data_IF_387982526790
#
_entry.id   IF_387982526790
#
_cell.length_a   1.000
_cell.length_b   1.000
_cell.length_c   1.000
_cell.angle_alpha   90.00
_cell.angle_beta   90.00
_cell.angle_gamma   90.00
#
_symmetry.space_group_name_H-M   'P 1'
#
loop_
_entity.id
_entity.type
_entity.pdbx_description
1 polymer ?
#
# COMPACT_ATOMS: atom_id res chain seq x y z
N UNK A 1 0.46 52.60 -2.09
CA UNK A 1 -1.25 52.00 -2.03
C UNK A 1 -0.77 50.82 -2.70
N UNK A 2 0.20 50.46 -3.46
CA UNK A 2 0.39 49.37 -3.87
C UNK A 2 1.40 48.12 -3.48
N UNK A 3 2.41 48.39 -2.78
CA UNK A 3 2.53 47.52 -1.62
C UNK A 3 2.63 46.25 -0.98
N UNK A 4 0.77 46.88 -0.39
CA UNK A 4 0.70 46.11 0.61
C UNK A 4 -0.01 44.94 -0.04
N UNK A 5 -0.59 44.82 -1.74
CA UNK A 5 -1.07 43.74 -2.28
C UNK A 5 -0.04 42.84 -2.30
N UNK A 6 1.03 42.80 -2.38
CA UNK A 6 1.89 41.96 -2.90
C UNK A 6 2.53 41.08 -1.73
N UNK A 7 2.56 41.47 -0.59
CA UNK A 7 2.89 40.45 0.60
C UNK A 7 1.51 39.52 0.64
N UNK A 8 0.36 40.16 0.87
CA UNK A 8 -1.11 39.11 1.11
C UNK A 8 -0.65 37.75 -0.37
N UNK A 9 -0.75 38.38 -1.24
CA UNK A 9 -0.64 37.43 -2.55
C UNK A 9 0.86 36.19 -2.12
N UNK A 10 2.04 36.88 -1.34
CA UNK A 10 3.34 35.80 -1.13
C UNK A 10 2.42 34.89 -0.14
N UNK A 11 1.80 35.52 1.04
CA UNK A 11 1.66 34.68 2.17
C UNK A 11 0.04 33.22 1.37
N UNK A 12 -0.49 33.90 0.41
CA UNK A 12 -1.66 32.75 -0.15
C UNK A 12 -0.93 31.60 -0.04
N UNK A 13 0.13 32.15 -1.51
CA UNK A 13 0.80 31.05 -2.25
C UNK A 13 1.28 30.37 -1.72
N UNK A 14 1.93 30.36 -0.18
CA UNK A 14 2.69 29.64 1.29
C UNK A 14 2.01 28.81 1.55
N UNK A 15 0.52 29.06 1.64
CA UNK A 15 -0.37 28.41 2.66
C UNK A 15 -0.73 27.13 1.50
N UNK A 16 -0.46 27.27 0.27
CA UNK A 16 -1.09 26.12 -0.55
C UNK A 16 -0.24 24.64 -0.87
N UNK A 17 0.75 25.06 -0.82
CA UNK A 17 2.39 24.41 -0.60
C UNK A 17 2.28 23.18 0.27
N UNK A 18 2.04 23.27 1.80
CA UNK A 18 2.27 23.13 2.93
C UNK A 18 0.86 21.91 2.94
N UNK A 19 -0.29 22.92 2.75
CA UNK A 19 -1.54 21.71 2.67
C UNK A 19 -1.67 20.78 1.70
N UNK A 20 -1.11 20.78 0.90
CA UNK A 20 -0.92 19.92 -0.28
C UNK A 20 0.19 18.91 0.16
N UNK A 21 1.38 19.12 0.86
CA UNK A 21 2.35 18.06 1.09
C UNK A 21 1.65 17.31 2.69
N UNK A 22 1.26 18.15 3.68
CA UNK A 22 1.25 17.45 4.63
C UNK A 22 -0.23 16.00 4.33
N UNK A 23 -1.41 16.42 3.01
CA UNK A 23 -2.66 15.44 2.31
C UNK A 23 -1.70 14.90 1.57
N UNK A 24 -0.88 14.61 0.93
CA UNK A 24 -0.09 14.05 0.23
C UNK A 24 0.60 12.87 1.34
N UNK A 25 1.49 13.05 2.27
CA UNK A 25 2.02 12.26 3.01
C UNK A 25 0.80 11.57 3.95
N UNK A 26 -0.26 12.08 4.55
CA UNK A 26 -1.45 11.36 5.45
C UNK A 26 -2.12 10.43 4.66
N UNK A 27 -2.12 10.66 3.09
CA UNK A 27 -3.13 10.20 2.33
C UNK A 27 -1.81 8.59 1.35
N UNK A 28 -0.59 9.40 1.58
CA UNK A 28 0.51 7.60 1.26
C UNK A 28 0.68 6.77 2.35
N UNK A 29 0.71 7.38 3.65
CA UNK A 29 0.89 6.30 4.64
C UNK A 29 -0.54 5.47 5.17
N UNK A 30 -1.62 5.92 4.79
CA UNK A 30 -3.12 5.69 4.71
C UNK A 30 -2.93 4.18 3.91
N UNK A 31 -2.28 4.61 2.48
CA UNK A 31 -2.40 3.84 1.44
C UNK A 31 -1.07 2.60 2.07
N UNK A 32 0.08 3.02 2.14
CA UNK A 32 0.79 1.92 2.68
C UNK A 32 0.25 1.27 3.89
N UNK A 33 -0.23 1.60 4.72
CA UNK A 33 -1.07 1.00 6.18
C UNK A 33 -2.22 -0.39 5.12
N UNK A 34 -2.75 0.34 4.74
CA UNK A 34 -3.51 -0.88 4.06
C UNK A 34 -3.15 -1.77 3.10
N UNK A 35 -2.22 -1.46 2.18
CA UNK A 35 -1.28 -2.63 2.10
C UNK A 35 -0.68 -3.49 2.79
N UNK A 36 -0.19 -2.82 3.54
CA UNK A 36 0.87 -3.82 4.48
C UNK A 36 -0.03 -5.31 5.30
N UNK A 37 -1.34 -4.51 5.86
CA UNK A 37 -2.75 -5.10 6.43
C UNK A 37 -3.21 -6.24 5.43
N UNK A 38 -3.08 -5.97 4.33
CA UNK A 38 -3.32 -6.85 3.09
C UNK A 38 -2.44 -7.66 2.56
N UNK A 39 -1.16 -7.86 2.54
CA UNK A 39 0.00 -8.00 2.74
C UNK A 39 0.37 -9.26 3.76
N UNK A 40 -0.14 -8.61 4.99
CA UNK A 40 0.26 -10.14 6.11
C UNK A 40 -0.94 -10.53 5.93
N UNK A 41 -2.03 -10.11 6.32
CA UNK A 41 -3.31 -11.12 5.61
C UNK A 41 -3.19 -12.18 4.45
N UNK A 42 -2.37 -11.79 3.52
CA UNK A 42 -2.57 -12.29 2.22
C UNK A 42 -1.31 -13.96 2.86
N UNK A 43 0.12 -13.78 3.32
CA UNK A 43 0.26 -14.87 3.58
C UNK A 43 -0.02 -15.93 4.23
N UNK A 44 -0.92 -16.03 5.31
CA UNK A 44 -1.32 -17.18 5.70
C UNK A 44 -2.02 -17.72 4.55
N UNK A 45 -3.14 -16.99 4.04
CA UNK A 45 -4.12 -17.64 3.22
C UNK A 45 -3.22 -18.39 1.47
N UNK A 46 -1.94 -17.75 1.28
CA UNK A 46 -1.03 -18.49 0.43
C UNK A 46 -0.19 -19.33 0.99
N UNK A 47 -0.22 -20.01 1.98
CA UNK A 47 0.59 -20.95 2.55
C UNK A 47 -0.42 -22.01 2.32
N UNK A 48 -1.62 -21.42 2.84
CA UNK A 48 -2.58 -22.58 2.65
C UNK A 48 -2.96 -23.07 1.32
N UNK A 49 -3.51 -21.95 0.69
CA UNK A 49 -3.21 -22.03 -0.81
C UNK A 49 -2.27 -23.06 -1.43
N UNK A 50 -0.89 -22.86 -1.27
CA UNK A 50 0.06 -24.14 -1.71
C UNK A 50 0.00 -25.15 -1.15
N UNK A 51 -0.93 -25.88 -0.25
CA UNK A 51 -1.21 -26.77 0.20
C UNK A 51 -2.09 -27.72 -0.14
N UNK A 52 -3.37 -26.55 -0.63
CA UNK A 52 -4.61 -27.41 -0.78
C UNK A 52 -4.82 -26.61 -2.42
N UNK A 53 -3.85 -26.80 -2.99
CA UNK A 53 -3.78 -25.84 -4.75
C UNK A 53 -4.93 -25.16 -5.19
N UNK A 54 -5.11 -24.10 -4.21
CA UNK A 54 -5.98 -23.01 -4.70
C UNK A 54 -4.92 -21.94 -5.51
N UNK A 55 -6.32 -21.42 -6.47
CA UNK A 55 -5.54 -20.40 -7.51
C UNK A 55 -5.52 -18.91 -6.36
N UNK A 56 -4.83 -18.51 -7.48
CA UNK A 56 -4.08 -16.65 -6.88
C UNK A 56 -5.14 -15.99 -6.98
N UNK A 57 -6.22 -15.97 -8.05
CA UNK A 57 -6.66 -15.32 -8.18
C UNK A 57 -8.11 -15.62 -7.26
N UNK A 58 -8.44 -16.57 -6.69
CA UNK A 58 -9.11 -16.68 -5.17
C UNK A 58 -8.82 -15.75 -4.34
N UNK A 59 -6.87 -15.71 -4.24
CA UNK A 59 -6.72 -15.07 -2.85
C UNK A 59 -7.00 -13.70 -3.28
N UNK A 60 -6.56 -12.97 -4.65
CA UNK A 60 -6.83 -12.08 -4.98
C UNK A 60 -8.66 -11.47 -4.50
N UNK A 61 -9.41 -12.14 -4.81
CA UNK A 61 -10.43 -12.13 -4.36
C UNK A 61 -10.94 -11.88 -2.86
N UNK A 62 -10.11 -12.91 -1.73
CA UNK A 62 -10.66 -12.39 -0.49
C UNK A 62 -9.91 -11.64 -0.11
N UNK A 63 -8.61 -10.91 -0.25
CA UNK A 63 -7.99 -9.99 0.23
C UNK A 63 -8.10 -8.78 -0.35
N UNK A 64 -8.22 -8.47 -1.55
CA UNK A 64 -7.93 -7.24 -2.60
C UNK A 64 -9.25 -6.65 -2.86
N UNK A 65 -10.45 -7.40 -2.94
CA UNK A 65 -12.06 -7.24 -3.26
C UNK A 65 -11.95 -5.73 -1.42
N UNK A 66 -11.53 -5.80 -0.98
CA UNK A 66 -12.32 -4.96 0.73
C UNK A 66 -11.28 -3.56 0.10
N UNK A 67 -10.19 -3.56 -0.80
CA UNK A 67 -9.56 -2.37 -0.86
C UNK A 67 -9.35 -1.05 -1.73
N UNK A 68 -10.65 -2.01 -2.74
CA UNK A 68 -11.81 -0.87 -3.64
C UNK A 68 -10.40 -0.16 -4.34
N UNK A 69 -10.26 1.39 -4.19
CA UNK A 69 -9.32 1.61 -5.51
C UNK A 69 -7.80 1.52 -5.39
N UNK A 70 -7.66 0.33 -4.37
CA UNK A 70 -6.34 -0.20 -4.04
C UNK A 70 -6.28 -1.45 -4.91
N UNK A 71 -7.23 -1.62 -5.39
CA UNK A 71 -7.81 -3.43 -5.80
C UNK A 71 -6.52 -4.25 -6.67
N UNK A 72 -6.32 -2.84 -7.82
CA UNK A 72 -5.27 -3.68 -8.69
C UNK A 72 -3.63 -3.80 -8.56
N UNK A 73 -3.36 -2.88 -7.10
CA UNK A 73 -2.21 -2.38 -6.85
C UNK A 73 -1.73 -3.78 -5.44
N UNK A 74 -2.90 -4.27 -5.11
CA UNK A 74 -2.97 -5.66 -3.83
C UNK A 74 -3.02 -6.44 -5.04
N UNK A 75 -3.28 -6.69 -6.25
CA UNK A 75 -3.43 -7.91 -7.04
C UNK A 75 -2.16 -7.81 -7.43
N UNK A 76 -1.22 -7.20 -7.91
CA UNK A 76 0.38 -6.91 -8.31
C UNK A 76 0.85 -7.74 -6.94
N UNK A 77 0.64 -7.29 -5.80
CA UNK A 77 1.42 -7.34 -4.60
C UNK A 77 1.21 -8.97 -4.18
N UNK A 78 0.16 -9.29 -4.26
CA UNK A 78 -0.38 -10.63 -3.92
C UNK A 78 0.17 -11.61 -4.89
N UNK A 79 0.37 -11.80 -5.99
CA UNK A 79 1.13 -11.95 -7.63
C UNK A 79 2.74 -12.28 -7.26
N UNK A 80 2.89 -10.95 -6.52
CA UNK A 80 4.82 -11.00 -6.30
C UNK A 80 4.65 -11.65 -4.78
N UNK A 81 3.93 -11.69 -4.02
CA UNK A 81 4.38 -12.26 -2.95
C UNK A 81 4.01 -14.11 -2.51
N UNK A 82 2.77 -14.46 -3.87
CA UNK A 82 2.68 -15.83 -4.06
C UNK A 82 3.96 -16.64 -4.91
N UNK A 83 4.68 -15.68 -5.74
CA UNK A 83 5.87 -16.31 -6.63
C UNK A 83 6.90 -15.93 -5.10
N UNK A 84 7.02 -15.13 -4.47
CA UNK A 84 8.34 -15.37 -3.12
C UNK A 84 7.71 -16.19 -2.55
N UNK A 85 6.90 -16.53 -1.83
CA UNK A 85 6.99 -17.68 -0.76
C UNK A 85 6.79 -19.27 -1.37
N UNK A 86 6.75 -19.26 -2.79
CA UNK A 86 6.89 -20.49 -4.11
C UNK A 86 8.10 -20.84 -3.85
N UNK A 87 9.13 -19.71 -3.88
CA UNK A 87 10.24 -20.22 -4.12
C UNK A 87 10.93 -20.60 -2.82
N UNK A 88 10.27 -20.44 -1.50
CA UNK A 88 10.81 -20.39 -0.22
C UNK A 88 11.25 -19.67 0.19
N UNK A 89 11.17 -18.36 0.09
CA UNK A 89 12.05 -17.06 -0.20
C UNK A 89 10.97 -16.49 1.31
N UNK A 90 10.03 -17.48 1.44
CA UNK A 90 9.56 -16.95 3.10
C UNK A 90 9.51 -17.37 4.04
N UNK A 91 10.61 -17.22 4.29
CA UNK A 91 11.24 -17.32 6.22
C UNK A 91 11.75 -16.24 6.70
N UNK A 92 10.60 -16.00 7.68
CA UNK A 92 10.44 -14.47 8.26
C UNK A 92 9.15 -14.15 8.99
N UNK A 93 9.12 -13.46 9.71
CA UNK A 93 7.81 -12.93 9.93
C UNK A 93 6.94 -11.93 9.07
N UNK A 94 5.37 -12.72 9.05
CA UNK A 94 4.58 -11.47 7.55
C UNK A 94 5.24 -10.25 7.21
N UNK A 95 5.44 -9.64 8.35
CA UNK A 95 6.08 -7.86 8.85
C UNK A 95 7.30 -7.77 7.85
N UNK A 96 8.19 -8.80 7.64
CA UNK A 96 9.63 -8.32 7.29
C UNK A 96 9.42 -9.11 5.83
N UNK A 97 8.53 -10.08 5.28
CA UNK A 97 8.29 -10.10 3.70
C UNK A 97 7.67 -8.84 3.09
N UNK A 98 6.44 -8.28 4.03
CA UNK A 98 5.86 -7.29 3.83
C UNK A 98 6.69 -5.93 3.47
N UNK A 99 7.79 -6.05 4.44
CA UNK A 99 8.45 -4.74 4.24
C UNK A 99 9.69 -4.78 3.42
N UNK A 100 9.61 -6.11 2.78
CA UNK A 100 11.05 -6.50 1.74
C UNK A 100 10.13 -6.06 0.35
N UNK A 101 8.83 -5.73 0.37
CA UNK A 101 7.64 -5.19 -0.62
C UNK A 101 7.57 -4.03 -0.39
N UNK A 102 8.60 -3.72 0.22
CA UNK A 102 7.83 -1.53 0.42
C UNK A 102 6.66 -1.31 0.66
N UNK A 103 6.13 -2.20 1.12
CA UNK A 103 4.17 -1.91 1.59
C UNK A 103 4.42 -2.40 2.70
N UNK A 104 5.13 -2.40 3.57
CA UNK A 104 5.41 -2.08 5.55
C UNK A 104 6.52 -1.74 4.90
#
# INVERSE_FOLDING_TARGET
>A
MFSTCLIILVLALSTSAETHKAKSERSARATSSALCLACEGAIPVIQIASVFGSSVESIVTVVCDVLGNLHDTCEDLVKKLFGLLEQGAGTGSGKDICARLGVC
#
